data_IF_140939112491
#
_entry.id   IF_140939112491
#
_cell.length_a   1.000
_cell.length_b   1.000
_cell.length_c   1.000
_cell.angle_alpha   90.00
_cell.angle_beta   90.00
_cell.angle_gamma   90.00
#
_symmetry.space_group_name_H-M   'P 1'
#
loop_
_entity.id
_entity.type
_entity.pdbx_description
1 polymer ?
#
# COMPACT_ATOMS: atom_id res chain seq x y z
N UNK A 1 23.59 19.50 74.65
CA UNK A 1 23.78 17.63 74.34
C UNK A 1 23.49 17.27 72.79
N UNK A 2 22.25 17.66 72.48
CA UNK A 2 21.41 17.11 71.40
C UNK A 2 22.54 17.83 69.83
N UNK A 3 22.65 18.63 69.58
CA UNK A 3 23.52 19.21 68.68
C UNK A 3 24.88 18.20 68.21
N UNK A 4 25.43 18.29 69.60
CA UNK A 4 27.05 17.49 69.41
C UNK A 4 27.10 15.81 68.89
N UNK A 5 25.77 15.60 69.39
CA UNK A 5 25.42 13.81 69.03
C UNK A 5 24.98 14.32 67.88
N UNK A 6 23.77 14.93 66.98
CA UNK A 6 23.29 15.17 65.74
C UNK A 6 24.79 15.10 64.84
N UNK A 7 25.75 16.00 65.05
CA UNK A 7 26.88 16.57 63.96
C UNK A 7 27.57 14.89 63.75
N UNK A 8 28.20 14.26 65.30
CA UNK A 8 28.45 13.42 65.00
C UNK A 8 28.30 12.18 64.33
N UNK A 9 26.27 12.17 64.10
CA UNK A 9 25.61 11.34 63.44
C UNK A 9 25.65 11.87 61.79
N UNK A 10 25.34 12.84 61.79
CA UNK A 10 25.73 13.37 60.16
C UNK A 10 27.10 13.27 59.80
N UNK A 11 28.24 13.16 60.09
CA UNK A 11 29.47 13.01 59.97
C UNK A 11 29.92 11.37 59.72
N UNK A 12 29.10 10.71 61.01
CA UNK A 12 29.48 8.88 60.40
C UNK A 12 28.87 8.63 58.64
N UNK A 13 27.39 9.50 58.38
CA UNK A 13 26.51 9.11 57.51
C UNK A 13 27.14 9.12 56.72
N UNK A 14 27.88 10.76 57.07
CA UNK A 14 28.59 10.84 55.36
C UNK A 14 29.96 10.25 54.58
N UNK A 15 30.48 9.59 56.20
CA UNK A 15 31.89 8.66 56.13
C UNK A 15 30.98 7.81 55.38
N UNK A 16 29.99 7.32 55.90
CA UNK A 16 29.23 5.94 55.44
C UNK A 16 28.86 5.85 53.82
N UNK A 17 28.57 6.83 53.29
CA UNK A 17 27.82 7.08 51.96
C UNK A 17 28.77 7.40 50.72
N UNK A 18 30.36 8.11 51.19
CA UNK A 18 30.95 8.07 50.49
C UNK A 18 32.09 7.07 50.27
N UNK A 19 32.26 6.22 51.28
CA UNK A 19 32.72 4.81 51.52
C UNK A 19 33.09 4.28 50.16
N UNK A 20 34.44 3.82 49.75
CA UNK A 20 34.60 3.02 48.35
C UNK A 20 33.85 1.42 48.84
N UNK A 21 33.70 0.92 47.45
CA UNK A 21 33.02 -0.05 47.73
C UNK A 21 34.12 -1.15 47.82
N UNK A 22 33.09 -2.46 48.55
CA UNK A 22 34.37 -3.12 49.37
C UNK A 22 35.40 -4.18 48.49
N UNK A 23 36.42 -4.49 48.40
CA UNK A 23 37.17 -4.59 47.35
C UNK A 23 36.54 -6.17 46.86
N UNK A 24 36.54 -6.92 47.62
CA UNK A 24 35.75 -8.46 46.95
C UNK A 24 34.24 -8.44 45.87
N UNK A 25 33.42 -7.25 46.38
CA UNK A 25 31.97 -7.09 45.16
C UNK A 25 32.74 -5.60 44.20
N UNK A 26 33.97 -5.18 43.85
CA UNK A 26 34.45 -4.85 42.83
C UNK A 26 34.96 -5.76 42.09
N UNK A 27 35.93 -7.35 42.68
CA UNK A 27 36.35 -7.97 41.84
C UNK A 27 35.33 -9.01 41.21
N UNK A 28 34.35 -9.28 42.28
CA UNK A 28 33.60 -10.20 41.73
C UNK A 28 32.51 -10.05 40.85
N UNK A 29 32.13 -8.52 40.71
CA UNK A 29 30.49 -7.77 40.01
C UNK A 29 30.80 -8.64 38.38
N UNK A 30 29.93 -8.47 37.69
CA UNK A 30 29.97 -8.44 36.51
C UNK A 30 30.34 -7.22 35.38
N UNK A 31 31.08 -7.33 34.28
CA UNK A 31 31.33 -5.76 34.13
C UNK A 31 30.04 -5.70 33.26
N UNK A 32 30.01 -4.12 33.34
CA UNK A 32 29.36 -2.93 32.90
C UNK A 32 30.17 -2.08 31.71
N UNK A 33 30.08 -1.84 30.57
CA UNK A 33 30.78 -1.08 29.00
C UNK A 33 30.53 0.13 29.83
N UNK A 34 31.66 1.20 30.63
CA UNK A 34 31.83 2.40 30.63
C UNK A 34 30.53 3.21 29.82
N UNK A 35 30.38 2.73 28.56
CA UNK A 35 29.83 3.62 27.01
C UNK A 35 28.30 3.27 27.86
N UNK A 36 28.45 2.01 28.29
CA UNK A 36 26.59 1.89 28.52
C UNK A 36 26.18 2.97 29.97
N UNK A 37 27.56 2.23 30.91
CA UNK A 37 27.04 2.92 32.08
C UNK A 37 26.98 4.35 32.67
N UNK A 38 27.72 5.14 31.63
CA UNK A 38 28.41 6.22 31.85
C UNK A 38 27.99 8.02 31.20
N UNK A 39 27.32 6.94 29.76
CA UNK A 39 26.75 7.86 28.80
C UNK A 39 25.25 7.98 28.71
N UNK A 40 24.66 9.21 29.66
CA UNK A 40 23.30 9.45 30.09
C UNK A 40 22.83 10.56 29.18
N UNK A 41 23.84 11.09 28.56
CA UNK A 41 23.25 12.00 27.83
C UNK A 41 23.29 11.80 26.70
N UNK A 42 21.94 12.24 26.04
CA UNK A 42 21.63 11.94 24.44
C UNK A 42 21.97 13.72 23.84
N UNK A 43 23.28 13.21 23.33
CA UNK A 43 23.92 15.10 22.12
C UNK A 43 22.61 14.63 21.33
N UNK A 44 22.10 16.22 20.91
CA UNK A 44 21.69 16.33 19.40
C UNK A 44 22.93 15.82 18.59
N UNK A 45 22.89 15.03 17.20
CA UNK A 45 23.32 14.71 16.06
C UNK A 45 24.20 16.07 15.22
N UNK A 46 25.00 15.73 15.39
CA UNK A 46 26.10 16.91 14.76
C UNK A 46 25.09 17.67 13.52
N UNK A 47 24.89 16.44 12.37
CA UNK A 47 24.33 16.60 11.06
C UNK A 47 23.12 16.63 10.78
N UNK A 48 22.46 17.20 12.01
CA UNK A 48 21.07 17.24 11.94
C UNK A 48 20.15 17.85 11.04
N UNK A 49 21.28 19.49 10.42
CA UNK A 49 20.45 20.08 9.41
C UNK A 49 20.47 19.44 8.24
N UNK A 50 22.05 19.14 7.82
CA UNK A 50 22.11 18.70 6.32
C UNK A 50 20.96 17.16 6.40
N UNK A 51 20.94 16.41 7.55
CA UNK A 51 20.17 14.89 7.43
C UNK A 51 18.37 15.69 6.88
N UNK A 52 18.31 16.83 7.69
CA UNK A 52 16.98 17.30 7.44
C UNK A 52 16.37 17.80 6.22
N UNK A 53 17.79 18.40 5.33
CA UNK A 53 17.81 19.00 4.07
C UNK A 53 17.51 17.53 3.41
N UNK A 54 17.95 16.76 3.31
CA UNK A 54 17.87 15.84 2.63
C UNK A 54 16.51 15.05 2.48
N UNK A 55 16.16 14.63 3.78
CA UNK A 55 15.22 14.39 4.15
C UNK A 55 13.75 14.99 3.14
N UNK A 56 13.68 16.37 3.39
CA UNK A 56 12.95 17.40 2.82
C UNK A 56 13.25 16.87 1.31
N UNK A 57 14.10 17.05 0.67
CA UNK A 57 14.44 16.76 -0.92
C UNK A 57 13.29 15.10 -1.11
N UNK A 58 14.18 14.53 -0.44
CA UNK A 58 13.32 12.98 -0.60
C UNK A 58 11.63 12.79 -0.33
N UNK A 59 11.16 13.65 0.62
CA UNK A 59 10.04 13.74 1.01
C UNK A 59 9.05 14.24 -0.37
N UNK A 60 9.62 15.57 -0.68
CA UNK A 60 9.31 16.52 -2.40
C UNK A 60 9.15 15.19 -3.43
N UNK A 61 9.98 14.74 -3.27
CA UNK A 61 9.89 13.90 -4.49
C UNK A 61 8.89 12.68 -4.12
N UNK A 62 8.16 11.79 -3.17
CA UNK A 62 7.57 11.23 -2.76
C UNK A 62 6.44 11.86 -2.68
N UNK A 63 6.20 12.99 -2.63
CA UNK A 63 4.96 13.93 -2.56
C UNK A 63 4.41 14.03 -4.09
N UNK A 64 5.74 14.38 -5.33
CA UNK A 64 5.48 14.54 -6.18
C UNK A 64 4.87 13.10 -7.26
N UNK A 65 5.71 12.34 -6.92
CA UNK A 65 5.12 10.72 -7.08
C UNK A 65 3.51 10.90 -6.98
N UNK A 66 3.32 10.67 -5.48
CA UNK A 66 1.97 10.55 -5.01
C UNK A 66 0.57 11.65 -5.73
N UNK A 67 1.25 13.09 -6.03
CA UNK A 67 0.24 13.87 -6.75
C UNK A 67 0.08 13.48 -8.25
N UNK A 68 1.34 12.88 -8.65
CA UNK A 68 1.14 12.39 -10.34
C UNK A 68 0.41 10.66 -10.29
N UNK A 69 0.29 10.16 -9.82
CA UNK A 69 -0.50 8.99 -9.52
C UNK A 69 -1.85 9.20 -9.58
N UNK A 70 -2.25 10.18 -8.47
CA UNK A 70 -3.65 11.34 -8.88
C UNK A 70 -3.87 11.57 -9.46
N UNK A 71 -3.19 11.85 -10.60
CA UNK A 71 -3.84 12.98 -11.22
C UNK A 71 -3.82 11.84 -12.97
N UNK A 72 -3.35 10.86 -12.63
CA UNK A 72 -3.32 9.33 -13.45
C UNK A 72 -4.98 9.02 -13.39
N UNK A 73 -5.10 8.96 -12.21
CA UNK A 73 -6.08 8.23 -11.41
C UNK A 73 -7.61 9.15 -12.29
N UNK A 74 -7.69 10.53 -11.90
CA UNK A 74 -8.36 11.65 -12.27
C UNK A 74 -9.06 11.53 -13.97
N UNK A 75 -7.58 11.17 -14.73
CA UNK A 75 -7.54 11.04 -16.00
C UNK A 75 -8.26 9.53 -16.66
N UNK A 76 -7.77 8.87 -16.15
CA UNK A 76 -8.93 7.41 -16.02
C UNK A 76 -10.40 7.31 -15.84
N UNK A 77 -10.67 8.39 -14.92
CA UNK A 77 -12.13 8.17 -13.89
C UNK A 77 -12.37 9.09 -15.26
N UNK A 78 -11.91 10.67 -15.93
CA UNK A 78 -12.10 11.29 -16.56
C UNK A 78 -12.40 10.08 -18.35
N UNK A 79 -11.65 9.62 -18.56
CA UNK A 79 -12.02 8.54 -19.72
C UNK A 79 -12.85 7.72 -19.82
N UNK A 80 -13.51 7.05 -18.40
CA UNK A 80 -14.56 6.26 -17.79
C UNK A 80 -15.73 7.14 -17.59
N UNK A 81 -15.55 7.96 -17.86
CA UNK A 81 -16.76 8.95 -17.62
C UNK A 81 -18.05 9.39 -18.73
N UNK A 82 -17.00 9.05 -19.86
CA UNK A 82 -18.24 8.70 -21.14
C UNK A 82 -19.44 7.50 -21.07
N UNK A 83 -19.18 6.73 -20.32
CA UNK A 83 -20.03 5.85 -19.90
C UNK A 83 -21.29 6.14 -18.79
N UNK A 84 -20.70 7.08 -18.02
CA UNK A 84 -21.49 6.98 -16.97
C UNK A 84 -23.18 7.93 -17.23
N UNK A 85 -23.77 7.67 -16.86
CA UNK A 85 -25.34 8.28 -16.96
C UNK A 85 -25.60 9.09 -15.69
N UNK A 86 -25.32 10.34 -16.52
CA UNK A 86 -25.54 11.30 -15.27
C UNK A 86 -26.95 12.15 -15.24
N UNK A 87 -27.78 12.30 -16.32
CA UNK A 87 -29.17 12.62 -16.29
C UNK A 87 -29.91 11.70 -16.72
N UNK A 88 -31.32 12.41 -16.42
CA UNK A 88 -32.66 10.95 -16.53
C UNK A 88 -33.01 10.93 -17.83
N UNK A 89 -32.36 11.88 -19.13
CA UNK A 89 -32.73 11.31 -20.82
C UNK A 89 -31.42 10.16 -20.64
N UNK A 90 -30.73 10.65 -20.51
CA UNK A 90 -29.59 9.08 -20.77
C UNK A 90 -29.64 7.88 -20.19
N UNK A 91 -30.28 7.51 -19.06
CA UNK A 91 -31.08 6.48 -18.34
C UNK A 91 -32.25 6.54 -18.83
N UNK A 92 -33.46 7.09 -19.46
CA UNK A 92 -34.24 6.47 -20.49
C UNK A 92 -33.69 5.90 -21.46
N UNK A 93 -32.78 6.71 -22.36
CA UNK A 93 -32.21 6.11 -23.18
C UNK A 93 -31.55 4.81 -23.16
N UNK A 94 -31.07 4.53 -22.13
CA UNK A 94 -29.96 3.23 -22.04
C UNK A 94 -30.93 2.33 -21.83
N UNK A 95 -32.27 2.64 -20.91
CA UNK A 95 -32.88 2.01 -20.61
C UNK A 95 -33.64 0.66 -21.68
N UNK A 96 -34.21 1.93 -22.56
CA UNK A 96 -34.51 1.59 -24.03
C UNK A 96 -34.11 0.68 -24.95
N UNK A 97 -32.89 0.89 -24.92
CA UNK A 97 -31.52 0.48 -25.18
C UNK A 97 -31.40 -1.10 -24.80
N UNK A 98 -31.00 -1.11 -23.86
CA UNK A 98 -30.84 -2.40 -22.91
C UNK A 98 -31.99 -3.57 -22.55
N UNK A 99 -33.25 -3.17 -22.22
CA UNK A 99 -34.46 -3.71 -21.93
C UNK A 99 -35.19 -3.71 -22.62
N UNK A 100 -35.09 -3.83 -24.32
CA UNK A 100 -35.82 -5.12 -24.99
C UNK A 100 -36.58 -6.48 -24.97
N UNK A 101 -37.55 -6.74 -25.46
CA UNK A 101 -38.06 -8.28 -25.71
C UNK A 101 -36.55 -8.80 -26.06
N UNK A 102 -36.11 -8.23 -26.85
CA UNK A 102 -35.25 -9.51 -27.91
C UNK A 102 -34.00 -8.95 -27.29
N UNK A 103 -33.76 -8.59 -26.29
CA UNK A 103 -32.55 -7.93 -26.05
C UNK A 103 -31.50 -9.13 -25.86
N UNK A 104 -31.75 -10.48 -24.96
CA UNK A 104 -31.36 -11.72 -25.09
C UNK A 104 -30.86 -12.60 -26.19
N UNK A 105 -31.48 -12.34 -27.59
CA UNK A 105 -31.76 -12.42 -29.07
C UNK A 105 -30.20 -12.10 -29.69
N UNK A 106 -29.18 -13.15 -29.33
CA UNK A 106 -28.42 -13.12 -30.00
C UNK A 106 -27.75 -14.37 -31.37
N UNK A 107 -27.69 -14.36 -32.84
CA UNK A 107 -27.32 -15.28 -33.53
C UNK A 107 -28.87 -16.31 -33.57
N UNK A 108 -29.00 -17.43 -33.65
CA UNK A 108 -29.57 -18.22 -34.10
C UNK A 108 -30.65 -18.67 -32.94
N UNK A 109 -30.29 -18.20 -32.04
CA UNK A 109 -30.85 -18.57 -30.55
C UNK A 109 -32.59 -17.29 -30.47
N UNK A 110 -33.86 -17.84 -31.11
CA UNK A 110 -34.59 -17.02 -31.16
C UNK A 110 -35.44 -17.66 -29.67
N UNK A 111 -35.26 -16.25 -29.08
CA UNK A 111 -36.12 -16.21 -27.48
C UNK A 111 -35.09 -17.02 -26.95
N UNK A 112 -34.06 -16.46 -25.95
CA UNK A 112 -33.31 -15.99 -25.04
C UNK A 112 -34.01 -15.12 -24.10
N UNK A 113 -34.31 -16.14 -23.13
CA UNK A 113 -34.80 -15.24 -21.93
C UNK A 113 -33.96 -14.43 -20.62
N UNK A 114 -32.45 -14.73 -20.68
CA UNK A 114 -31.60 -14.85 -19.97
C UNK A 114 -30.03 -14.38 -20.07
N UNK A 115 -29.34 -13.77 -19.51
CA UNK A 115 -28.05 -13.52 -19.29
C UNK A 115 -27.06 -14.87 -20.01
N UNK A 116 -27.59 -16.08 -19.21
CA UNK A 116 -27.12 -17.45 -19.12
C UNK A 116 -27.29 -17.90 -20.33
N UNK A 117 -28.34 -17.42 -20.93
CA UNK A 117 -28.71 -17.83 -22.57
C UNK A 117 -27.53 -17.61 -24.18
N UNK A 118 -27.20 -16.33 -23.63
CA UNK A 118 -26.42 -15.39 -24.33
C UNK A 118 -24.77 -15.64 -23.90
N UNK A 119 -24.58 -15.77 -22.60
CA UNK A 119 -23.00 -14.83 -22.06
C UNK A 119 -22.74 -16.59 -21.33
N UNK A 120 -23.55 -17.55 -21.29
CA UNK A 120 -22.92 -18.67 -20.98
C UNK A 120 -23.01 -18.77 -19.37
N UNK A 121 -22.68 -19.59 -18.32
CA UNK A 121 -22.11 -19.64 -16.66
C UNK A 121 -21.19 -18.28 -16.56
N UNK A 122 -21.52 -17.90 -15.55
CA UNK A 122 -20.26 -16.78 -15.02
C UNK A 122 -18.93 -16.91 -15.26
N UNK A 123 -17.89 -16.45 -15.26
CA UNK A 123 -16.69 -17.11 -15.01
C UNK A 123 -16.33 -17.59 -13.64
N UNK A 124 -15.92 -18.76 -13.78
CA UNK A 124 -15.59 -19.64 -12.65
C UNK A 124 -14.30 -20.16 -12.48
N UNK A 125 -13.72 -20.04 -11.93
CA UNK A 125 -12.05 -20.74 -11.32
C UNK A 125 -11.65 -21.34 -12.16
N UNK A 126 -12.67 -22.76 -12.71
CA UNK A 126 -11.74 -23.48 -13.67
C UNK A 126 -11.66 -22.61 -14.93
N UNK A 127 -12.73 -21.40 -15.19
CA UNK A 127 -12.57 -21.09 -16.46
C UNK A 127 -11.37 -20.13 -16.72
N UNK A 128 -10.99 -19.58 -15.44
CA UNK A 128 -9.88 -18.55 -15.52
C UNK A 128 -8.65 -19.20 -15.46
N UNK A 129 -8.69 -20.74 -15.07
CA UNK A 129 -7.00 -21.41 -15.14
C UNK A 129 -6.82 -21.79 -16.38
N UNK A 130 -8.25 -22.25 -16.92
CA UNK A 130 -8.18 -22.93 -18.73
C UNK A 130 -7.34 -21.71 -19.25
N UNK A 131 -7.84 -20.34 -19.24
CA UNK A 131 -7.58 -19.23 -20.01
C UNK A 131 -5.76 -19.09 -19.54
N UNK A 132 -5.46 -19.20 -18.08
CA UNK A 132 -4.10 -18.96 -17.55
C UNK A 132 -3.08 -20.13 -18.27
N UNK A 133 -3.28 -21.29 -18.99
CA UNK A 133 -2.76 -22.48 -18.55
C UNK A 133 -3.13 -23.19 -20.02
N UNK A 134 -3.71 -22.47 -20.96
CA UNK A 134 -3.66 -22.70 -22.30
C UNK A 134 -4.42 -23.72 -22.98
N UNK A 135 -5.52 -24.80 -21.74
CA UNK A 135 -5.87 -26.16 -21.49
C UNK A 135 -7.36 -25.79 -21.77
N UNK A 136 -7.62 -25.03 -22.76
CA UNK A 136 -9.08 -25.02 -23.19
C UNK A 136 -9.26 -26.45 -24.17
N UNK A 137 -9.90 -27.54 -24.07
CA UNK A 137 -10.00 -28.67 -24.44
C UNK A 137 -11.63 -28.24 -25.52
N UNK A 138 -12.30 -27.08 -25.67
CA UNK A 138 -12.91 -26.46 -26.56
C UNK A 138 -13.06 -25.68 -27.31
N UNK A 139 -13.00 -25.96 -28.61
CA UNK A 139 -12.68 -24.81 -30.09
C UNK A 139 -12.61 -23.64 -29.94
N UNK A 140 -13.93 -23.56 -29.30
CA UNK A 140 -14.64 -22.07 -29.54
C UNK A 140 -13.98 -21.24 -28.40
N UNK A 141 -13.82 -21.83 -27.04
CA UNK A 141 -12.78 -21.21 -26.67
C UNK A 141 -11.56 -20.69 -27.04
N UNK A 142 -10.98 -21.97 -28.16
CA UNK A 142 -9.48 -20.86 -28.49
C UNK A 142 -9.39 -20.49 -29.40
N UNK A 143 -10.24 -19.68 -29.68
CA UNK A 143 -10.40 -18.84 -31.16
C UNK A 143 -10.72 -17.40 -30.55
N UNK A 144 -10.79 -16.90 -29.06
CA UNK A 144 -10.61 -14.97 -28.44
C UNK A 144 -9.55 -15.23 -28.96
N UNK A 145 -8.92 -14.09 -29.68
CA UNK A 145 -7.83 -13.82 -30.63
C UNK A 145 -6.69 -13.59 -29.38
N UNK A 146 -5.44 -14.55 -29.13
CA UNK A 146 -4.63 -14.20 -28.06
C UNK A 146 -3.82 -12.75 -28.24
N UNK A 147 -4.33 -12.81 -29.69
CA UNK A 147 -3.51 -10.88 -30.09
C UNK A 147 -4.89 -9.98 -29.73
N UNK A 148 -5.77 -9.88 -29.12
CA UNK A 148 -6.40 -8.54 -28.04
C UNK A 148 -6.14 -8.38 -26.86
N UNK A 149 -5.86 -10.35 -26.54
CA UNK A 149 -5.19 -9.99 -24.60
C UNK A 149 -3.72 -8.98 -24.95
N UNK A 150 -3.13 -9.70 -25.48
CA UNK A 150 -1.53 -9.00 -25.78
C UNK A 150 -1.61 -7.25 -26.46
N UNK A 151 -2.66 -7.26 -26.87
CA UNK A 151 -2.62 -5.27 -27.46
C UNK A 151 -3.18 -4.94 -26.07
N UNK A 152 -4.10 -4.98 -25.63
CA UNK A 152 -4.43 -4.76 -24.71
C UNK A 152 -3.65 -4.52 -23.19
N UNK A 153 -2.97 -5.15 -23.37
CA UNK A 153 -1.54 -5.54 -22.19
C UNK A 153 -0.65 -4.54 -22.44
N UNK A 154 -0.53 -4.29 -24.10
CA UNK A 154 0.59 -3.78 -24.12
C UNK A 154 0.21 -2.41 -24.45
N UNK A 155 -0.95 -2.09 -24.83
CA UNK A 155 -1.53 -0.44 -24.61
C UNK A 155 -1.71 -0.09 -23.23
N UNK A 156 -2.25 -1.23 -22.03
CA UNK A 156 -1.97 -0.25 -20.74
C UNK A 156 -0.57 -0.35 -20.22
N UNK A 157 0.63 -1.03 -20.42
CA UNK A 157 1.87 -0.45 -20.58
C UNK A 157 2.55 0.31 -21.26
N UNK A 158 2.00 1.01 -21.67
CA UNK A 158 1.98 2.44 -22.54
C UNK A 158 1.38 3.44 -22.28
N UNK A 159 0.45 3.30 -21.43
CA UNK A 159 -0.19 4.49 -20.96
C UNK A 159 0.16 4.27 -19.39
N UNK A 160 0.78 3.12 -18.38
CA UNK A 160 0.90 3.47 -17.12
C UNK A 160 2.79 4.43 -17.51
N UNK A 161 3.76 3.69 -18.58
CA UNK A 161 4.43 4.36 -18.76
C UNK A 161 4.42 5.93 -19.61
N UNK A 162 3.50 6.15 -19.78
CA UNK A 162 3.66 7.43 -20.79
C UNK A 162 2.41 8.45 -19.71
N UNK A 163 1.73 7.94 -18.95
CA UNK A 163 1.41 8.86 -17.92
C UNK A 163 0.16 9.81 -18.66
N UNK A 164 -0.50 8.93 -19.00
CA UNK A 164 -1.79 8.90 -20.59
C UNK A 164 -2.71 8.22 -20.58
N UNK A 165 -3.89 8.55 -21.01
CA UNK A 165 -4.49 7.66 -21.86
C UNK A 165 -4.37 7.62 -24.01
N UNK A 166 -4.45 6.25 -24.04
CA UNK A 166 -4.59 6.37 -25.58
C UNK A 166 -6.13 6.28 -26.03
#
# INVERSE_FOLDING_TARGET
MHEARSKKNYERNLEAANAPERLDEAMTRSTVRASTASMTAVLPDPNRFEAARLAREKYAALTQLKSEARRDALARLYAAAGDFIVDEEDLERRVEEVFKETSFDIGSIEHGRSIWDVEGPPLNATNLRKDLYGTATNSSATMAPTGDKTTGLQRKVAEELIGGKL
#
